data_IF_129288639265
#
_entry.id   IF_129288639265
#
_cell.length_a   1.000
_cell.length_b   1.000
_cell.length_c   1.000
_cell.angle_alpha   90.00
_cell.angle_beta   90.00
_cell.angle_gamma   90.00
#
_symmetry.space_group_name_H-M   'P 1'
#
loop_
_entity.id
_entity.type
_entity.pdbx_description
1 polymer ?
#
# COMPACT_ATOMS: atom_id res chain seq x y z
N UNK A 1 1.25 19.48 26.75
CA UNK A 1 1.06 18.63 26.38
C UNK A 1 1.16 18.39 25.70
N UNK A 2 0.99 17.99 26.42
CA UNK A 2 1.07 17.14 24.98
C UNK A 2 1.46 16.48 24.68
N UNK A 3 1.58 16.35 24.69
CA UNK A 3 0.94 15.64 23.80
C UNK A 3 0.93 15.58 23.05
N UNK A 4 1.18 15.56 23.29
CA UNK A 4 1.09 14.58 22.66
C UNK A 4 0.80 14.01 22.30
N UNK A 5 0.66 14.04 21.88
CA UNK A 5 0.88 12.84 21.33
C UNK A 5 0.59 11.83 21.43
N UNK A 6 0.43 12.50 21.04
CA UNK A 6 -0.74 11.05 20.77
C UNK A 6 -0.08 10.20 19.63
N UNK A 7 0.21 8.79 20.07
CA UNK A 7 0.38 7.57 18.97
C UNK A 7 -0.49 7.83 18.57
N UNK A 8 0.08 7.65 16.86
CA UNK A 8 -0.73 7.40 15.71
C UNK A 8 -1.33 6.12 15.16
N UNK A 9 -2.60 6.01 14.80
CA UNK A 9 -3.06 4.77 14.92
C UNK A 9 -2.31 3.85 13.14
N UNK A 10 -1.45 4.84 12.77
CA UNK A 10 -1.03 4.19 11.51
C UNK A 10 0.40 5.50 11.11
N UNK A 11 1.92 4.39 11.05
CA UNK A 11 2.48 5.30 10.44
C UNK A 11 2.74 6.01 9.09
N UNK A 12 3.30 6.89 9.27
CA UNK A 12 3.29 8.46 7.90
C UNK A 12 3.62 7.30 6.96
N UNK A 13 4.37 6.18 6.85
CA UNK A 13 5.08 5.17 5.40
C UNK A 13 3.28 4.93 4.51
N UNK A 14 2.10 4.32 5.56
CA UNK A 14 1.26 4.16 4.72
C UNK A 14 0.16 4.77 4.72
N UNK A 15 0.21 5.92 4.78
CA UNK A 15 -0.31 7.38 4.63
C UNK A 15 0.66 7.54 3.08
N UNK A 16 1.81 7.71 3.42
CA UNK A 16 2.24 8.48 1.97
C UNK A 16 2.49 7.06 0.49
N UNK A 17 2.37 5.74 1.09
CA UNK A 17 1.98 4.72 0.18
C UNK A 17 1.00 5.58 -0.33
N UNK A 18 -0.62 6.00 0.42
CA UNK A 18 -1.47 5.65 -0.58
C UNK A 18 -1.49 7.41 -1.38
N UNK A 19 -0.64 8.01 -1.07
CA UNK A 19 -0.42 9.59 -1.75
C UNK A 19 0.41 9.60 -2.57
N UNK A 20 1.70 8.52 -2.82
CA UNK A 20 2.11 8.17 -4.01
C UNK A 20 1.23 7.65 -4.77
N UNK A 21 0.91 6.29 -4.53
CA UNK A 21 0.08 5.63 -5.49
C UNK A 21 -1.06 6.67 -6.41
N UNK A 22 -1.69 7.53 -5.52
CA UNK A 22 -2.41 8.53 -6.13
C UNK A 22 -1.91 9.78 -6.91
N UNK A 23 -1.06 9.85 -6.93
CA UNK A 23 -0.20 10.72 -7.59
C UNK A 23 0.52 9.89 -9.04
N UNK A 24 0.81 8.78 -9.36
CA UNK A 24 1.52 7.48 -9.88
C UNK A 24 2.90 8.07 -9.68
N UNK A 25 3.38 8.27 -8.43
CA UNK A 25 5.05 9.03 -7.83
C UNK A 25 5.59 7.66 -7.80
N UNK A 26 6.03 7.08 -8.83
CA UNK A 26 6.62 5.60 -8.92
C UNK A 26 8.15 5.88 -8.01
N UNK A 27 8.57 6.49 -8.06
CA UNK A 27 9.73 7.05 -7.59
C UNK A 27 9.66 6.90 -6.04
N UNK A 28 8.69 8.09 -5.76
CA UNK A 28 8.47 8.33 -4.25
C UNK A 28 7.66 6.73 -3.41
N UNK A 29 6.91 5.76 -4.26
CA UNK A 29 6.30 5.22 -3.79
C UNK A 29 7.49 4.04 -3.47
N UNK A 30 8.55 3.72 -4.27
CA UNK A 30 9.79 2.71 -4.46
C UNK A 30 10.33 3.14 -2.78
N UNK A 31 10.47 4.53 -2.55
CA UNK A 31 11.53 4.64 -1.54
C UNK A 31 10.91 4.40 -0.28
N UNK A 32 9.47 3.78 -0.26
CA UNK A 32 8.56 3.64 0.92
C UNK A 32 8.98 2.19 1.44
N UNK A 33 9.26 1.31 0.59
CA UNK A 33 9.98 0.17 0.25
C UNK A 33 11.31 0.10 1.04
N UNK A 34 11.19 -1.18 1.65
CA UNK A 34 12.65 -1.90 2.02
C UNK A 34 13.09 -2.46 0.12
N UNK A 35 14.39 -2.58 0.41
CA UNK A 35 15.35 -3.19 -0.57
C UNK A 35 15.22 -4.83 -0.99
N UNK A 36 14.41 -5.39 0.01
CA UNK A 36 14.29 -6.76 -0.35
C UNK A 36 12.88 -6.73 -0.28
N UNK A 37 11.68 -6.15 -0.17
CA UNK A 37 10.51 -5.95 -0.03
C UNK A 37 10.02 -6.81 -0.90
N UNK A 38 8.71 -7.03 -0.69
CA UNK A 38 7.94 -8.37 -1.20
C UNK A 38 6.22 -7.61 -1.86
N UNK A 39 5.60 -7.64 -2.84
CA UNK A 39 4.55 -6.82 -2.68
C UNK A 39 3.69 -8.70 -3.43
N UNK A 40 2.56 -8.64 -3.12
CA UNK A 40 1.71 -9.98 -3.13
C UNK A 40 0.30 -9.10 -3.81
N UNK A 41 -0.25 -9.56 -4.84
CA UNK A 41 -1.13 -8.87 -5.61
C UNK A 41 -2.14 -10.35 -6.19
N UNK A 42 -3.07 -10.25 -6.54
CA UNK A 42 -3.58 -11.14 -7.05
C UNK A 42 -3.35 -12.56 -7.09
N UNK A 43 -2.31 -12.68 -5.84
CA UNK A 43 -1.77 -14.32 -5.55
C UNK A 43 -0.24 -14.17 -6.55
N UNK A 44 0.03 -13.34 -6.84
CA UNK A 44 1.61 -13.08 -7.54
C UNK A 44 2.67 -12.13 -6.72
N UNK A 45 3.63 -13.17 -6.05
CA UNK A 45 5.00 -12.07 -5.35
C UNK A 45 5.52 -11.52 -6.35
N UNK A 46 5.74 -10.44 -6.18
CA UNK A 46 7.01 -9.04 -6.78
C UNK A 46 7.85 -8.75 -5.71
N UNK A 47 9.53 -9.64 -6.25
CA UNK A 47 10.40 -8.89 -4.92
C UNK A 47 11.51 -8.12 -5.11
N UNK A 48 12.02 -7.16 -4.59
CA UNK A 48 12.67 -6.29 -4.51
C UNK A 48 12.34 -4.74 -5.61
N UNK A 49 13.04 -3.86 -5.77
CA UNK A 49 12.77 -2.78 -6.41
C UNK A 49 12.34 -2.74 -7.78
N UNK A 50 13.18 -3.46 -8.33
CA UNK A 50 12.93 -3.38 -9.67
C UNK A 50 11.49 -4.47 -10.13
N UNK A 51 11.24 -5.55 -9.30
CA UNK A 51 10.02 -6.31 -9.85
C UNK A 51 8.91 -5.45 -9.31
N UNK A 52 9.08 -4.80 -8.06
CA UNK A 52 7.78 -4.10 -7.09
C UNK A 52 7.48 -2.59 -8.69
N UNK A 53 8.59 -2.14 -9.37
CA UNK A 53 8.50 -1.58 -10.15
C UNK A 53 7.77 -1.70 -11.19
N UNK A 54 7.88 -3.27 -11.80
CA UNK A 54 7.28 -3.56 -13.14
C UNK A 54 6.19 -3.69 -12.76
N UNK A 55 5.62 -4.41 -11.16
CA UNK A 55 4.48 -4.39 -11.17
C UNK A 55 3.33 -3.39 -11.30
N UNK A 56 4.09 -2.40 -10.65
CA UNK A 56 3.40 -1.13 -10.62
C UNK A 56 2.77 0.11 -11.54
N UNK A 57 4.25 -0.15 -12.63
CA UNK A 57 4.09 -0.15 -14.05
C UNK A 57 3.29 -0.93 -15.28
N UNK A 58 3.23 -1.68 -14.54
CA UNK A 58 2.61 -3.16 -15.42
C UNK A 58 0.88 -3.14 -14.22
N UNK A 59 0.94 -4.53 -14.56
CA UNK A 59 -0.43 -5.00 -13.70
C UNK A 59 -1.41 -4.06 -12.95
N UNK A 60 -0.47 -3.21 -12.09
CA UNK A 60 -1.23 -2.45 -11.13
C UNK A 60 -1.56 -1.28 -12.11
N UNK A 61 -0.46 -0.88 -13.11
CA UNK A 61 -1.39 0.21 -13.65
C UNK A 61 -2.39 -0.25 -15.15
N UNK A 62 -2.69 -1.47 -15.38
CA UNK A 62 -3.84 -1.77 -16.12
C UNK A 62 -5.17 -0.97 -16.21
N UNK A 63 -5.35 -0.93 -15.10
CA UNK A 63 -6.57 0.07 -15.39
C UNK A 63 -6.55 1.71 -14.62
N UNK A 64 -7.52 2.42 -15.05
CA UNK A 64 -7.75 3.66 -14.19
C UNK A 64 -8.44 3.26 -13.12
N UNK A 65 -8.15 3.99 -11.49
CA UNK A 65 -8.98 3.85 -10.76
C UNK A 65 -9.05 4.41 -9.59
N UNK A 66 -9.63 5.38 -8.58
CA UNK A 66 -9.53 5.89 -7.57
C UNK A 66 -9.75 4.92 -6.27
N UNK A 67 -8.85 4.88 -5.18
CA UNK A 67 -8.98 4.41 -4.21
C UNK A 67 -9.60 5.34 -3.15
N UNK A 68 -10.43 4.73 -2.32
CA UNK A 68 -10.86 5.11 -1.17
C UNK A 68 -10.58 4.39 0.39
N UNK A 69 -9.96 4.89 1.16
CA UNK A 69 -9.56 4.50 2.21
C UNK A 69 -10.52 4.60 3.23
N UNK A 70 -11.27 3.54 3.90
CA UNK A 70 -12.49 3.80 4.68
C UNK A 70 -11.45 3.42 6.29
N UNK A 71 -10.77 2.56 6.15
CA UNK A 71 -10.27 2.54 7.83
C UNK A 71 -8.66 2.25 7.70
N UNK A 72 -7.73 2.14 8.90
CA UNK A 72 -6.63 1.33 8.70
C UNK A 72 -6.42 1.46 10.09
N UNK A 73 -6.28 -0.09 10.51
CA UNK A 73 -6.31 -0.62 12.01
C UNK A 73 -4.52 -1.30 12.22
N UNK A 74 -4.15 -0.95 13.73
CA UNK A 74 -3.16 -1.79 14.21
C UNK A 74 -3.74 -2.76 14.29
N UNK A 75 -2.33 -4.15 13.58
CA UNK A 75 -3.06 -5.14 13.57
C UNK A 75 -1.98 -5.75 14.71
N UNK A 76 -0.70 -5.41 14.71
CA UNK A 76 0.51 -6.00 15.45
C UNK A 76 1.02 -4.36 15.28
N UNK A 77 2.52 -5.06 16.17
CA UNK A 77 3.16 -3.81 16.26
C UNK A 77 4.03 -3.33 14.77
N UNK A 78 4.41 -4.18 14.03
CA UNK A 78 4.60 -3.83 12.65
C UNK A 78 3.88 -3.99 11.36
N UNK A 79 2.51 -4.58 11.72
CA UNK A 79 1.37 -5.31 10.54
C UNK A 79 0.07 -4.18 11.10
N UNK A 80 0.04 -3.23 9.76
CA UNK A 80 -1.23 -2.69 9.52
C UNK A 80 -2.27 -2.98 8.41
N UNK A 81 -3.21 -3.04 8.58
CA UNK A 81 -4.79 -3.32 7.43
C UNK A 81 -4.71 -2.19 7.16
N UNK A 82 -5.21 -1.82 5.64
CA UNK A 82 -5.86 -0.68 5.75
C UNK A 82 -7.26 -0.97 4.98
N UNK A 83 -8.29 -0.29 4.99
CA UNK A 83 -9.63 -1.20 3.91
C UNK A 83 -10.18 -0.07 3.51
N UNK A 84 -10.61 -0.42 2.52
CA UNK A 84 -11.31 0.70 1.08
C UNK A 84 -11.59 0.15 0.10
N UNK A 85 -12.23 0.39 -1.21
CA UNK A 85 -12.33 0.53 -2.44
C UNK A 85 -11.65 0.93 -3.68
N UNK A 86 -11.76 0.26 -4.48
CA UNK A 86 -11.11 0.88 -5.87
C UNK A 86 -12.24 1.18 -6.44
N UNK A 87 -12.75 2.16 -7.17
CA UNK A 87 -13.62 2.99 -8.64
C UNK A 87 -12.78 2.75 -9.99
N UNK A 88 -12.94 2.43 -10.57
CA UNK A 88 -12.45 2.49 -11.80
C UNK A 88 -13.21 2.05 -13.12
N UNK A 89 -12.62 1.79 -14.04
CA UNK A 89 -12.92 1.52 -15.36
C UNK A 89 -12.22 -0.12 -15.51
N UNK A 90 -12.47 -1.00 -14.55
CA UNK A 90 -12.18 -2.33 -14.81
C UNK A 90 -13.32 -3.23 -14.54
N UNK A 91 -13.31 -4.79 -15.29
CA UNK A 91 -14.12 -5.07 -14.97
C UNK A 91 -14.56 -4.85 -13.44
N UNK A 92 -16.53 -4.98 -13.08
CA UNK A 92 -17.35 -4.84 -12.15
C UNK A 92 -17.04 -3.34 -11.69
N UNK A 93 -16.25 -2.25 -12.16
CA UNK A 93 -16.16 -0.47 -11.64
C UNK A 93 -15.83 -0.69 -10.51
N UNK A 94 -16.10 -1.98 -9.31
CA UNK A 94 -15.84 -1.07 -8.13
C UNK A 94 -15.23 -2.90 -7.35
N UNK A 95 -14.70 -2.46 -6.52
CA UNK A 95 -13.69 -3.66 -5.66
C UNK A 95 -13.14 -3.12 -3.85
N UNK A 96 -13.80 -4.22 -3.32
CA UNK A 96 -13.56 -3.44 -1.76
C UNK A 96 -11.99 -4.65 -1.52
N UNK A 97 -10.90 -4.11 -1.61
CA UNK A 97 -9.47 -4.63 -0.84
C UNK A 97 -8.93 -4.28 0.51
N UNK A 98 -8.24 -4.85 0.75
CA UNK A 98 -7.71 -4.76 2.18
C UNK A 98 -6.00 -4.70 1.61
N UNK A 99 -5.59 -4.04 2.36
CA UNK A 99 -3.67 -3.79 1.94
C UNK A 99 -3.09 -4.33 3.39
N UNK A 100 -2.32 -5.32 3.79
CA UNK A 100 -1.88 -5.75 4.73
C UNK A 100 -0.05 -5.32 4.47
N UNK A 101 0.30 -4.31 5.88
CA UNK A 101 1.32 -3.62 5.30
C UNK A 101 2.10 -4.12 6.71
N UNK A 102 3.43 -4.91 6.49
CA UNK A 102 4.21 -5.36 7.35
C UNK A 102 5.42 -4.27 7.40
N UNK A 103 6.31 -3.77 8.14
CA UNK A 103 7.13 -2.63 8.41
C UNK A 103 8.17 -3.50 8.92
N UNK A 104 9.24 -2.96 8.42
CA UNK A 104 10.82 -3.27 9.32
C UNK A 104 11.40 -1.92 9.08
N UNK A 105 11.74 -1.24 10.44
CA UNK A 105 12.51 0.04 10.46
C UNK A 105 11.86 0.99 9.22
N UNK A 106 10.98 1.42 10.14
CA UNK A 106 9.96 2.28 9.19
C UNK A 106 10.07 2.07 7.82
N UNK A 107 10.07 1.30 7.17
CA UNK A 107 9.96 0.93 5.64
C UNK A 107 9.20 -0.23 5.41
N UNK A 108 8.39 -0.50 3.92
CA UNK A 108 7.66 -1.14 4.24
C UNK A 108 8.29 -2.38 3.37
N UNK A 109 8.22 -4.00 3.98
CA UNK A 109 8.76 -5.17 3.80
C UNK A 109 8.05 -5.86 3.17
N UNK A 110 6.82 -5.51 3.47
CA UNK A 110 5.80 -6.57 2.77
C UNK A 110 4.63 -5.89 2.61
N UNK A 111 3.85 -6.04 1.07
CA UNK A 111 2.26 -5.69 1.24
C UNK A 111 1.62 -6.77 0.73
N UNK A 112 0.59 -6.96 0.94
CA UNK A 112 -0.39 -7.84 0.55
C UNK A 112 -1.35 -7.64 -0.06
N UNK A 113 -2.00 -7.30 -0.94
CA UNK A 113 -3.23 -7.08 -1.64
C UNK A 113 -4.40 -7.57 -1.71
N UNK A 114 -5.50 -7.84 -1.13
CA UNK A 114 -6.74 -8.71 -1.29
C UNK A 114 -8.26 -8.35 -1.08
N UNK A 115 -8.90 -8.92 -1.75
CA UNK A 115 -10.34 -8.81 -1.72
C UNK A 115 -11.05 -8.53 0.08
#
# INVERSE_FOLDING_TARGET
>A
MPEDTAPEPSPDVVSQYFEADARRDIDAMLALFDDDAVVIDEGRAWRGSAEIRDWRLGPASKYEYTTTITGIDRVDDDHYRASGRIDGNFPGATASLKWDFLLAEGLISRLEIAP
#
